data_IF_032613723829
#
_entry.id   IF_032613723829
#
_cell.length_a   1.000
_cell.length_b   1.000
_cell.length_c   1.000
_cell.angle_alpha   90.00
_cell.angle_beta   90.00
_cell.angle_gamma   90.00
#
_symmetry.space_group_name_H-M   'P 1'
#
loop_
_entity.id
_entity.type
_entity.pdbx_description
1 polymer ?
#
# COMPACT_ATOMS: atom_id res chain seq x y z
N UNK A 1 -12.77 40.47 -36.90
CA UNK A 1 -13.12 39.50 -36.24
C UNK A 1 -11.65 39.07 -35.70
N UNK A 2 -10.88 39.21 -34.74
CA UNK A 2 -9.71 38.12 -34.82
C UNK A 2 -9.57 37.00 -34.13
N UNK A 3 -9.11 35.77 -35.31
CA UNK A 3 -9.29 34.44 -35.00
C UNK A 3 -8.23 34.07 -33.48
N UNK A 4 -9.13 33.46 -32.48
CA UNK A 4 -8.68 32.45 -31.95
C UNK A 4 -7.59 31.51 -31.91
N UNK A 5 -6.66 31.32 -31.86
CA UNK A 5 -5.58 30.55 -31.86
C UNK A 5 -5.43 29.72 -30.33
N UNK A 6 -6.50 27.97 -30.80
CA UNK A 6 -6.07 27.29 -29.48
C UNK A 6 -5.05 26.47 -29.90
N UNK A 7 -3.85 26.69 -28.97
CA UNK A 7 -2.76 26.45 -28.95
C UNK A 7 -3.45 25.12 -28.20
N UNK A 8 -2.85 24.02 -28.22
CA UNK A 8 -2.93 22.88 -28.00
C UNK A 8 -1.54 22.07 -27.08
N UNK A 9 -1.39 22.69 -25.91
CA UNK A 9 -0.65 22.49 -25.19
C UNK A 9 -0.59 20.94 -25.06
N UNK A 10 0.40 20.13 -25.93
CA UNK A 10 0.65 19.04 -26.32
C UNK A 10 1.61 18.59 -24.38
N UNK A 11 1.27 17.77 -23.50
CA UNK A 11 1.79 17.16 -22.74
C UNK A 11 2.33 16.31 -22.97
N UNK A 12 3.97 16.73 -23.05
CA UNK A 12 4.93 15.92 -22.82
C UNK A 12 4.82 14.63 -21.87
N UNK A 13 4.71 13.32 -22.52
CA UNK A 13 4.74 12.16 -21.75
C UNK A 13 5.89 11.86 -21.41
N UNK A 14 6.27 12.50 -19.83
CA UNK A 14 7.29 12.11 -18.69
C UNK A 14 6.66 10.45 -18.69
N UNK A 15 8.13 9.84 -19.10
CA UNK A 15 8.16 8.28 -18.77
C UNK A 15 7.41 8.13 -17.55
N UNK A 16 6.48 7.60 -17.73
CA UNK A 16 5.51 6.87 -16.25
C UNK A 16 6.92 5.69 -15.97
N UNK A 17 7.39 5.94 -15.24
CA UNK A 17 8.16 4.74 -14.66
C UNK A 17 7.18 3.84 -14.22
N UNK A 18 7.22 2.36 -14.39
CA UNK A 18 6.47 1.37 -14.08
C UNK A 18 6.46 1.80 -12.55
N UNK A 19 5.54 0.98 -11.50
CA UNK A 19 5.43 1.13 -10.28
C UNK A 19 6.00 -0.17 -9.87
N UNK A 20 6.81 -0.21 -8.70
CA UNK A 20 7.58 -1.37 -8.48
C UNK A 20 7.11 -1.57 -6.49
N UNK A 21 6.74 -2.65 -6.31
CA UNK A 21 7.15 -3.27 -5.03
C UNK A 21 8.49 -2.78 -4.06
N UNK A 22 8.31 -1.57 -3.40
CA UNK A 22 9.32 -0.92 -2.47
C UNK A 22 9.69 -2.34 -1.27
N UNK A 23 10.57 -2.65 -1.12
CA UNK A 23 11.30 -3.81 0.21
C UNK A 23 11.68 -2.63 1.64
N UNK A 24 11.61 -3.10 2.63
CA UNK A 24 11.73 -2.55 3.63
C UNK A 24 13.39 -2.51 4.12
N UNK A 25 14.00 -1.33 4.69
CA UNK A 25 13.33 -0.66 5.72
C UNK A 25 13.50 1.08 4.58
N UNK A 26 12.03 0.89 2.89
CA UNK A 26 12.37 2.33 2.68
C UNK A 26 11.11 2.87 3.27
N UNK A 27 11.47 4.36 3.24
CA UNK A 27 10.88 5.33 4.36
C UNK A 27 9.28 5.19 4.16
N UNK A 28 9.09 5.27 2.99
CA UNK A 28 7.90 5.30 2.46
C UNK A 28 6.77 4.28 2.97
N UNK A 29 7.66 3.45 3.35
CA UNK A 29 6.90 2.01 4.89
C UNK A 29 6.47 2.18 5.66
N UNK A 30 6.97 3.55 5.88
CA UNK A 30 6.77 4.02 7.54
C UNK A 30 6.17 5.47 7.31
N UNK A 31 5.48 6.10 6.43
CA UNK A 31 4.93 6.94 6.24
C UNK A 31 3.74 7.26 6.47
N UNK A 32 2.73 8.39 7.08
CA UNK A 32 1.41 8.00 7.56
C UNK A 32 0.63 8.69 5.97
N UNK A 33 0.07 7.94 5.42
CA UNK A 33 -0.55 8.24 4.08
C UNK A 33 -2.12 9.36 4.22
N UNK A 34 -1.91 10.39 3.98
CA UNK A 34 -3.21 11.64 3.69
C UNK A 34 -4.16 10.88 2.84
N UNK A 35 -5.59 11.53 4.00
CA UNK A 35 -6.86 11.14 3.10
C UNK A 35 -6.74 11.41 1.67
N UNK A 36 -7.34 10.87 0.59
CA UNK A 36 -7.22 11.17 -0.83
C UNK A 36 -8.53 12.19 -1.40
N UNK A 37 -8.34 12.95 -1.92
CA UNK A 37 -9.71 14.29 -2.26
C UNK A 37 -10.27 14.13 -3.53
N UNK A 38 -9.28 13.69 -4.35
CA UNK A 38 -9.31 13.43 -6.06
C UNK A 38 -9.38 12.62 -6.35
N UNK A 39 -10.70 11.42 -7.46
CA UNK A 39 -9.67 10.28 -8.23
C UNK A 39 -10.18 10.63 -9.05
N UNK A 40 -9.07 10.97 -10.11
CA UNK A 40 -8.31 11.38 -11.82
C UNK A 40 -8.60 9.86 -12.35
N UNK A 41 -8.10 9.97 -13.73
CA UNK A 41 -7.80 8.90 -14.76
C UNK A 41 -6.39 8.54 -14.98
N UNK A 42 -5.48 9.34 -13.97
CA UNK A 42 -4.27 9.00 -13.92
C UNK A 42 -4.05 7.82 -12.36
N UNK A 43 -4.85 8.53 -11.53
CA UNK A 43 -5.41 7.23 -10.27
C UNK A 43 -5.48 6.43 -10.52
N UNK A 44 -6.55 6.10 -11.64
CA UNK A 44 -7.01 4.82 -12.26
C UNK A 44 -6.17 3.95 -12.56
N UNK A 45 -5.06 4.27 -13.64
CA UNK A 45 -4.38 3.74 -14.15
C UNK A 45 -3.12 3.25 -13.03
N UNK A 46 -3.06 4.04 -12.32
CA UNK A 46 -1.85 3.87 -11.05
C UNK A 46 -2.64 2.50 -10.72
N UNK A 47 -4.13 2.49 -10.07
CA UNK A 47 -4.91 1.16 -9.61
C UNK A 47 -4.56 -0.29 -10.54
N UNK A 48 -5.07 0.21 -11.67
CA UNK A 48 -5.00 -1.09 -12.78
C UNK A 48 -3.64 -1.79 -12.84
N UNK A 49 -2.53 -0.72 -12.50
CA UNK A 49 -0.77 -1.26 -12.35
C UNK A 49 -0.74 -2.12 -11.27
N UNK A 50 -1.66 -1.47 -9.99
CA UNK A 50 -1.34 -2.04 -8.67
C UNK A 50 -1.84 -3.43 -8.25
N UNK A 51 -3.18 -3.64 -9.17
CA UNK A 51 -3.47 -5.44 -9.68
C UNK A 51 -3.00 -6.02 -9.92
N UNK A 52 -1.92 -5.81 -11.20
CA UNK A 52 -1.18 -6.75 -11.73
C UNK A 52 0.32 -6.83 -10.83
N UNK A 53 0.58 -5.96 -10.52
CA UNK A 53 2.20 -6.07 -9.38
C UNK A 53 1.44 -6.66 -8.25
N UNK A 54 0.40 -6.77 -7.38
CA UNK A 54 -0.37 -7.48 -6.60
C UNK A 54 -0.31 -9.32 -7.22
N UNK A 55 -0.36 -9.07 -8.45
CA UNK A 55 -1.00 -10.65 -9.18
C UNK A 55 0.79 -11.16 -9.30
N UNK A 56 1.57 -10.30 -9.71
CA UNK A 56 2.82 -11.06 -10.62
C UNK A 56 3.29 -11.25 -8.83
N UNK A 57 3.48 -10.64 -8.07
CA UNK A 57 4.30 -10.71 -6.49
C UNK A 57 3.23 -12.02 -5.72
N UNK A 58 2.06 -12.59 -6.28
CA UNK A 58 1.11 -13.43 -5.70
C UNK A 58 0.59 -13.16 -4.19
N UNK A 59 0.28 -12.00 -4.63
CA UNK A 59 -0.03 -11.13 -3.38
C UNK A 59 -2.31 -11.25 -3.32
N UNK A 60 -2.31 -10.86 -2.21
CA UNK A 60 -4.03 -10.85 -1.94
C UNK A 60 -4.33 -9.47 -1.94
N UNK A 61 -3.44 -8.60 -1.06
CA UNK A 61 -3.43 -7.10 -1.13
C UNK A 61 -2.52 -6.69 -1.24
N UNK A 62 -2.39 -5.19 -1.59
CA UNK A 62 -1.28 -4.66 -1.94
C UNK A 62 -1.91 -2.65 -1.85
N UNK A 63 -1.18 -1.80 -0.52
CA UNK A 63 -1.09 -1.20 -0.21
C UNK A 63 -0.46 0.11 -1.05
N UNK A 64 -0.37 1.45 -1.43
CA UNK A 64 -0.22 2.39 -2.52
C UNK A 64 1.05 2.73 -1.55
N UNK A 65 1.51 2.70 -0.34
CA UNK A 65 2.82 3.03 0.49
C UNK A 65 3.78 1.33 0.31
N UNK A 66 3.36 0.65 -0.22
CA UNK A 66 4.33 -0.14 -0.86
C UNK A 66 4.68 0.08 -2.22
N UNK A 67 4.03 0.71 -2.60
CA UNK A 67 4.91 0.78 -4.48
C UNK A 67 4.97 2.80 -4.49
N UNK A 68 5.68 2.82 -3.21
CA UNK A 68 6.42 4.02 -3.11
C UNK A 68 5.11 5.61 -3.05
N UNK A 69 3.99 5.50 -3.11
CA UNK A 69 2.86 6.53 -2.84
C UNK A 69 2.37 6.55 -2.00
N UNK A 70 2.32 8.07 -0.85
CA UNK A 70 1.62 8.48 0.27
C UNK A 70 -0.12 8.21 0.11
N UNK A 71 -0.99 7.46 -0.55
CA UNK A 71 -1.76 7.49 -0.91
C UNK A 71 -2.69 6.43 -0.10
N UNK A 72 -4.02 7.53 0.55
CA UNK A 72 -4.54 6.44 1.61
C UNK A 72 -5.50 5.63 0.47
N UNK A 73 -4.87 4.35 -0.44
CA UNK A 73 -5.70 3.18 -0.62
C UNK A 73 -5.32 2.23 -0.76
N UNK A 74 -5.86 1.26 -1.26
CA UNK A 74 -5.30 -0.49 -1.49
C UNK A 74 -6.26 -0.76 -2.38
N UNK A 75 -5.62 -2.33 -2.91
CA UNK A 75 -6.20 -3.10 -3.33
C UNK A 75 -6.20 -4.26 -2.78
N UNK A 76 -7.19 -4.77 -3.37
CA UNK A 76 -7.37 -6.65 -2.37
C UNK A 76 -8.32 -7.25 -3.34
N UNK A 77 -7.70 -8.55 -3.97
CA UNK A 77 -8.37 -9.83 -4.39
C UNK A 77 -7.89 -10.87 -3.67
N UNK A 78 -8.87 -11.29 -2.60
CA UNK A 78 -8.87 -12.66 -1.84
C UNK A 78 -9.28 -14.12 -2.52
N UNK A 79 -9.57 -14.28 -3.81
CA UNK A 79 -9.34 -15.23 -4.62
C UNK A 79 -8.73 -14.63 -5.91
N UNK A 80 -6.89 -14.78 -6.25
CA UNK A 80 -6.44 -14.15 -6.75
C UNK A 80 -6.42 -15.12 -8.26
N UNK A 81 -6.50 -16.50 -8.36
CA UNK A 81 -6.51 -17.76 -9.00
C UNK A 81 -8.20 -17.70 -9.75
N UNK A 82 -8.91 -16.88 -9.22
CA UNK A 82 -10.46 -16.83 -9.64
C UNK A 82 -10.90 -15.77 -10.73
N UNK A 83 -12.38 -15.24 -10.42
CA UNK A 83 -12.48 -14.28 -11.05
C UNK A 83 -11.57 -12.90 -10.89
N UNK A 84 -11.24 -12.30 -12.19
CA UNK A 84 -10.50 -10.70 -11.76
C UNK A 84 -11.92 -9.78 -11.03
N UNK A 85 -13.11 -10.21 -11.46
CA UNK A 85 -14.78 -9.38 -10.77
C UNK A 85 -14.53 -9.25 -9.53
N UNK A 86 -13.81 -9.86 -9.04
CA UNK A 86 -13.72 -9.76 -7.22
C UNK A 86 -12.59 -8.63 -6.66
N UNK A 87 -12.22 -8.07 -7.93
CA UNK A 87 -10.87 -6.43 -7.48
C UNK A 87 -11.46 -6.17 -6.83
N UNK A 88 -11.02 -5.32 -5.49
CA UNK A 88 -12.08 -4.48 -4.76
C UNK A 88 -10.87 -3.14 -4.57
N UNK A 89 -11.22 -1.71 -4.60
CA UNK A 89 -10.20 -1.18 -4.21
C UNK A 89 -10.66 0.07 -3.06
N UNK A 90 -10.01 0.30 -2.22
CA UNK A 90 -10.43 0.64 -0.81
C UNK A 90 -10.13 1.57 -0.89
N UNK A 91 -10.48 2.75 -0.56
CA UNK A 91 -9.97 4.26 -0.82
C UNK A 91 -10.03 4.97 0.66
N UNK A 92 -9.90 5.72 1.07
CA UNK A 92 -9.61 6.31 2.75
C UNK A 92 -10.63 5.29 4.14
N UNK A 93 -10.02 4.50 3.88
CA UNK A 93 -10.24 3.03 4.88
C UNK A 93 -10.23 3.38 6.25
N UNK A 94 -11.07 3.62 6.94
CA UNK A 94 -11.00 3.49 8.75
C UNK A 94 -12.05 1.97 9.10
N UNK A 95 -11.26 1.64 9.82
CA UNK A 95 -11.62 0.48 11.20
C UNK A 95 -11.72 0.96 12.52
N UNK A 96 -13.03 0.32 12.92
CA UNK A 96 -13.46 0.31 14.02
C UNK A 96 -14.36 -0.72 14.57
N UNK A 97 -14.55 -0.97 15.92
CA UNK A 97 -15.12 -1.64 16.24
C UNK A 97 -14.62 -2.79 16.57
N UNK A 98 -13.31 -3.18 16.85
CA UNK A 98 -12.85 -4.66 17.15
C UNK A 98 -13.05 -5.56 17.69
N UNK A 99 -13.58 -6.96 17.59
CA UNK A 99 -13.76 -7.97 18.39
C UNK A 99 -13.10 -8.92 18.49
N UNK A 100 -13.21 -10.02 19.03
CA UNK A 100 -12.51 -11.31 19.31
C UNK A 100 -11.21 -11.03 18.79
N UNK A 101 -10.10 -12.23 19.26
CA UNK A 101 -8.80 -12.35 18.70
C UNK A 101 -8.41 -13.30 18.46
N UNK A 102 -7.71 -13.45 16.83
CA UNK A 102 -7.24 -14.71 16.37
C UNK A 102 -5.97 -14.49 16.00
N UNK A 103 -4.92 -15.56 16.33
CA UNK A 103 -3.82 -15.48 15.56
C UNK A 103 -3.58 -16.28 14.45
N UNK A 104 -2.93 -15.79 13.23
CA UNK A 104 -2.47 -16.67 12.20
C UNK A 104 -1.34 -15.95 11.51
N UNK A 105 -0.29 -16.88 10.45
CA UNK A 105 0.77 -16.74 10.08
C UNK A 105 0.43 -15.95 8.77
N UNK A 106 1.17 -14.01 9.02
CA UNK A 106 1.16 -13.30 7.80
C UNK A 106 2.85 -13.00 7.44
N UNK A 107 2.60 -12.66 6.01
CA UNK A 107 3.85 -12.07 5.35
C UNK A 107 3.07 -10.87 4.64
N UNK A 108 4.42 -10.25 4.15
CA UNK A 108 4.10 -8.89 3.78
C UNK A 108 5.48 -9.02 2.22
N UNK A 109 4.52 -8.26 0.76
CA UNK A 109 5.16 -7.97 -0.44
C UNK A 109 6.50 -7.11 -0.09
N UNK A 110 6.38 -6.38 0.89
CA UNK A 110 7.65 -5.42 1.01
C UNK A 110 8.68 -5.92 2.20
N UNK A 111 8.51 -7.40 2.34
CA UNK A 111 9.51 -8.53 3.16
C UNK A 111 9.22 -9.86 3.14
N UNK A 112 9.26 -10.05 1.46
CA UNK A 112 9.48 -11.35 0.50
C UNK A 112 9.96 -12.36 1.64
N UNK A 113 9.47 -13.49 1.63
CA UNK A 113 9.88 -14.88 2.37
C UNK A 113 9.98 -14.79 3.94
N UNK A 114 9.40 -13.91 4.52
CA UNK A 114 9.33 -12.89 6.17
C UNK A 114 7.95 -13.37 6.02
N UNK A 115 7.72 -14.30 7.11
CA UNK A 115 6.58 -14.83 7.75
C UNK A 115 6.51 -14.84 9.17
N UNK A 116 5.26 -14.88 9.92
CA UNK A 116 5.55 -14.73 11.66
C UNK A 116 3.61 -14.76 11.88
N UNK A 117 3.36 -15.16 12.94
CA UNK A 117 2.26 -15.28 14.01
C UNK A 117 1.66 -13.76 14.02
N UNK A 118 0.51 -13.39 13.62
CA UNK A 118 0.39 -12.56 14.11
C UNK A 118 -1.44 -12.42 14.47
N UNK A 119 -1.47 -11.28 15.87
CA UNK A 119 -2.50 -11.17 16.49
C UNK A 119 -3.51 -10.35 16.20
N UNK A 120 -4.75 -10.05 15.58
CA UNK A 120 -5.57 -9.55 15.28
C UNK A 120 -7.25 -9.53 15.28
N UNK A 121 -7.61 -9.01 15.51
CA UNK A 121 -9.05 -8.77 15.90
C UNK A 121 -9.91 -9.94 14.82
N UNK A 122 -10.64 -11.02 15.21
CA UNK A 122 -11.36 -11.19 14.14
C UNK A 122 -12.33 -10.75 13.36
N UNK A 123 -13.07 -9.74 14.01
CA UNK A 123 -14.14 -8.92 13.50
C UNK A 123 -13.86 -7.41 13.87
N UNK A 124 -14.24 -6.80 12.80
CA UNK A 124 -14.14 -5.43 12.43
C UNK A 124 -15.30 -4.80 11.98
N UNK A 125 -15.43 -3.22 12.16
CA UNK A 125 -16.99 -2.19 11.10
C UNK A 125 -15.65 -1.68 10.23
N UNK A 126 -15.61 -2.06 8.63
CA UNK A 126 -15.12 -1.13 8.02
C UNK A 126 -15.55 0.11 7.30
N UNK A 127 -15.12 0.85 6.80
CA UNK A 127 -15.62 2.10 6.16
C UNK A 127 -14.53 2.73 4.99
N UNK A 128 -14.67 2.33 3.74
CA UNK A 128 -13.90 2.90 2.94
C UNK A 128 -14.42 3.27 1.65
N UNK A 129 -13.93 4.22 0.65
CA UNK A 129 -15.50 4.03 -0.78
C UNK A 129 -14.56 3.56 -1.73
N UNK A 130 -15.32 3.18 -2.61
CA UNK A 130 -15.15 2.57 -3.89
C UNK A 130 -14.42 3.58 -4.89
N UNK A 131 -13.88 3.40 -6.12
CA UNK A 131 -13.53 4.19 -7.25
C UNK A 131 -14.29 5.52 -7.61
N UNK A 132 -16.15 4.71 -7.45
CA UNK A 132 -16.77 5.80 -8.26
C UNK A 132 -16.64 6.83 -6.79
N UNK A 133 -16.93 6.61 -5.68
CA UNK A 133 -16.58 7.42 -4.64
C UNK A 133 -18.05 7.24 -3.35
N UNK A 134 -18.57 5.86 -4.01
CA UNK A 134 -19.58 5.46 -2.83
C UNK A 134 -18.94 4.68 -1.59
N UNK A 135 -19.70 4.89 -1.21
CA UNK A 135 -19.20 4.26 0.20
C UNK A 135 -19.64 3.11 0.61
N UNK A 136 -18.34 2.57 1.34
CA UNK A 136 -18.44 0.92 1.38
C UNK A 136 -18.50 0.68 3.46
N UNK A 137 -19.46 0.20 3.86
CA UNK A 137 -19.58 0.54 5.42
C UNK A 137 -20.27 -1.29 5.43
N UNK A 138 -19.55 -1.68 6.62
CA UNK A 138 -20.03 -2.84 7.35
C UNK A 138 -19.13 -3.81 7.93
N UNK A 139 -19.94 -4.66 8.49
CA UNK A 139 -19.05 -5.76 9.53
C UNK A 139 -18.48 -6.67 8.81
N UNK A 140 -16.83 -6.60 8.82
CA UNK A 140 -16.03 -7.38 7.95
C UNK A 140 -15.32 -8.41 9.01
N UNK A 141 -15.56 -9.88 8.23
CA UNK A 141 -14.76 -11.22 9.44
C UNK A 141 -13.81 -12.16 8.32
N UNK A 142 -13.44 -13.40 8.76
CA UNK A 142 -12.15 -14.18 8.33
C UNK A 142 -11.00 -13.25 7.40
N UNK A 143 -10.89 -13.82 6.60
CA UNK A 143 -9.73 -13.88 5.42
C UNK A 143 -9.68 -12.13 5.12
N UNK A 144 -11.02 -11.28 4.53
CA UNK A 144 -11.20 -9.95 3.99
C UNK A 144 -10.61 -9.32 5.44
N UNK A 145 -11.44 -9.64 6.83
CA UNK A 145 -11.25 -8.59 8.08
C UNK A 145 -9.89 -8.72 8.41
N UNK A 146 -8.71 -9.57 7.96
CA UNK A 146 -7.50 -10.01 7.94
C UNK A 146 -6.48 -8.96 6.83
N UNK A 147 -6.97 -9.23 5.84
CA UNK A 147 -6.49 -8.46 4.73
C UNK A 147 -6.54 -6.59 4.91
N UNK A 148 -7.57 -6.63 4.70
CA UNK A 148 -7.92 -5.08 5.04
C UNK A 148 -7.63 -4.39 6.37
N UNK A 149 -7.12 -5.17 7.36
CA UNK A 149 -6.45 -4.61 8.80
C UNK A 149 -4.41 -4.67 8.62
N UNK A 150 -4.43 -5.46 7.61
CA UNK A 150 -3.00 -5.47 7.13
C UNK A 150 -2.96 -4.62 5.88
N UNK A 151 -3.54 -3.89 5.07
CA UNK A 151 -3.25 -3.01 4.26
C UNK A 151 -3.56 -1.82 4.52
N UNK A 152 -4.77 -1.44 5.53
CA UNK A 152 -4.59 -0.13 6.89
C UNK A 152 -3.66 0.09 7.39
N UNK A 153 -2.44 -0.95 8.16
CA UNK A 153 -1.51 -0.74 9.10
C UNK A 153 -0.60 -0.15 7.83
N UNK A 154 -0.15 -0.45 6.84
CA UNK A 154 0.42 -0.15 5.73
C UNK A 154 0.69 1.21 5.53
N UNK A 155 -1.17 2.22 5.40
CA UNK A 155 -1.32 3.53 5.65
C UNK A 155 -1.26 4.29 6.21
N UNK A 156 -0.98 3.88 7.53
CA UNK A 156 -0.69 4.32 9.17
C UNK A 156 0.83 3.94 9.14
N UNK A 157 1.28 3.69 8.59
CA UNK A 157 3.25 3.23 8.29
C UNK A 157 3.32 2.55 9.32
N UNK A 158 2.76 1.36 9.47
CA UNK A 158 2.75 0.01 10.58
C UNK A 158 3.14 -0.77 9.70
N UNK A 159 3.82 -1.96 10.11
CA UNK A 159 4.71 -3.33 8.95
C UNK A 159 3.79 -4.30 10.28
N UNK A 160 3.42 -5.54 9.68
CA UNK A 160 2.96 -6.74 10.19
C UNK A 160 4.00 -7.04 11.28
N UNK A 161 5.56 -6.85 11.33
CA UNK A 161 6.29 -6.73 12.56
C UNK A 161 6.47 -6.17 13.11
N UNK A 162 5.87 -5.26 13.56
CA UNK A 162 5.61 -4.24 14.89
C UNK A 162 4.00 -4.83 15.59
N UNK A 163 3.68 -6.09 14.93
CA UNK A 163 2.76 -6.45 15.70
C UNK A 163 3.25 -7.57 16.62
N UNK A 164 4.00 -8.28 15.82
CA UNK A 164 4.95 -9.52 16.58
C UNK A 164 4.57 -9.47 18.43
N UNK A 165 4.79 -10.30 18.66
CA UNK A 165 5.50 -10.46 20.12
C UNK A 165 7.30 -10.44 20.34
N UNK A 166 7.47 -10.34 21.31
CA UNK A 166 8.78 -10.33 21.59
C UNK A 166 9.58 -11.80 20.96
N UNK A 167 9.29 -13.05 20.90
CA UNK A 167 9.59 -14.38 20.87
C UNK A 167 9.68 -13.85 19.36
N UNK A 168 8.17 -13.86 19.09
CA UNK A 168 8.06 -14.12 17.21
C UNK A 168 9.19 -13.02 16.48
N UNK A 169 8.91 -12.07 17.27
CA UNK A 169 9.74 -10.98 16.52
C UNK A 169 11.30 -11.44 16.49
N UNK A 170 11.95 -12.04 17.27
CA UNK A 170 13.14 -13.00 18.10
C UNK A 170 13.33 -13.80 16.82
N UNK A 171 12.39 -14.57 16.23
CA UNK A 171 12.44 -15.72 15.61
C UNK A 171 12.78 -15.46 13.75
N UNK A 172 12.30 -13.75 13.67
CA UNK A 172 12.84 -13.33 12.25
C UNK A 172 13.72 -12.27 12.33
N UNK A 173 14.13 -11.99 13.33
CA UNK A 173 15.20 -10.99 13.54
C UNK A 173 16.45 -10.75 12.54
N UNK A 174 17.12 -12.56 12.37
CA UNK A 174 18.32 -12.10 11.52
C UNK A 174 17.49 -11.87 9.64
N UNK A 175 16.46 -12.06 9.36
CA UNK A 175 15.35 -11.91 7.85
C UNK A 175 15.54 -10.55 7.97
N UNK A 176 15.03 -9.72 8.93
CA UNK A 176 14.66 -8.29 9.03
C UNK A 176 16.19 -7.59 8.89
N UNK A 177 17.13 -7.82 9.38
CA UNK A 177 18.49 -7.20 9.56
C UNK A 177 19.21 -7.59 8.02
N UNK A 178 18.84 -8.75 7.68
CA UNK A 178 19.27 -8.79 6.17
C UNK A 178 18.80 -7.79 5.21
N UNK A 179 17.42 -7.07 5.13
CA UNK A 179 16.87 -5.90 4.70
C UNK A 179 17.74 -4.73 5.13
N UNK A 180 17.64 -4.57 6.62
CA UNK A 180 18.31 -3.40 6.82
C UNK A 180 19.85 -3.41 6.52
N UNK A 181 19.95 -4.23 6.37
CA UNK A 181 22.20 -4.27 5.56
C UNK A 181 22.17 -4.33 4.36
N UNK A 182 21.09 -4.57 3.52
CA UNK A 182 20.69 -4.24 1.61
C UNK A 182 20.56 -2.70 1.81
N UNK A 183 19.80 -2.35 2.54
CA UNK A 183 19.30 -0.65 2.50
C UNK A 183 20.46 -0.22 2.51
N UNK A 184 21.18 -0.47 3.46
CA UNK A 184 22.23 0.76 3.83
C UNK A 184 23.63 0.55 2.85
N UNK A 185 23.67 -0.98 2.29
CA UNK A 185 24.52 -0.87 1.25
C UNK A 185 23.92 -0.47 0.09
N UNK A 186 22.57 0.02 -0.54
CA UNK A 186 21.73 0.75 -1.57
C UNK A 186 22.55 2.47 -1.12
N UNK A 187 22.23 2.61 -0.17
CA UNK A 187 22.33 3.52 0.17
C UNK A 187 23.96 4.74 0.51
N UNK A 188 24.65 3.88 0.43
CA UNK A 188 26.22 3.83 0.40
C UNK A 188 26.67 3.92 -0.98
N UNK A 189 26.22 2.95 -2.20
CA UNK A 189 26.30 3.13 -3.17
C UNK A 189 25.52 3.86 -4.59
N UNK A 190 25.03 4.80 -3.60
CA UNK A 190 24.16 5.90 -4.37
C UNK A 190 23.11 4.96 -5.31
N UNK A 191 23.01 3.75 -4.95
CA UNK A 191 21.36 3.52 -5.66
C UNK A 191 20.48 3.34 -5.45
N UNK A 192 19.98 4.01 -4.28
CA UNK A 192 19.01 4.35 -3.26
C UNK A 192 18.75 6.05 -2.70
N UNK A 193 17.27 6.31 -2.64
CA UNK A 193 17.74 8.05 -2.40
C UNK A 193 17.01 7.61 -0.88
N UNK A 194 17.47 8.74 -0.16
CA UNK A 194 18.00 9.15 0.91
C UNK A 194 16.51 9.53 1.84
N UNK A 195 16.51 9.59 3.10
CA UNK A 195 14.66 10.12 3.36
C UNK A 195 14.35 11.29 2.98
N UNK A 196 15.31 12.47 2.95
CA UNK A 196 15.13 13.52 2.77
C UNK A 196 14.45 13.81 1.46
N UNK A 197 15.22 13.17 0.01
CA UNK A 197 14.85 13.50 -1.11
C UNK A 197 13.39 12.13 -1.31
N UNK A 198 12.97 11.69 -0.55
CA UNK A 198 11.73 10.04 -0.59
C UNK A 198 11.16 11.01 0.09
N UNK A 199 10.89 11.79 1.14
CA UNK A 199 10.38 12.83 2.12
C UNK A 199 9.45 14.27 1.30
N UNK A 200 10.44 14.64 0.22
CA UNK A 200 10.09 15.63 -1.01
C UNK A 200 9.10 15.18 -1.84
N UNK A 201 9.45 14.10 -2.44
CA UNK A 201 8.95 13.61 -3.43
C UNK A 201 7.22 13.08 -3.19
N UNK A 202 7.42 12.10 -1.75
CA UNK A 202 5.98 12.46 -1.16
C UNK A 202 5.02 13.49 -0.73
N UNK A 203 5.34 14.51 -0.23
CA UNK A 203 4.90 15.26 -0.21
C UNK A 203 4.55 16.32 -1.59
N UNK A 204 5.27 15.89 -3.05
CA UNK A 204 4.47 16.58 -4.12
C UNK A 204 3.70 15.55 -4.48
N UNK A 205 3.33 14.06 -4.69
CA UNK A 205 2.60 13.46 -4.68
C UNK A 205 1.41 13.84 -4.12
N UNK A 206 1.23 13.95 -2.71
CA UNK A 206 0.02 14.75 -1.60
C UNK A 206 -0.52 15.85 -2.22
N UNK A 207 0.52 16.66 -2.53
CA UNK A 207 -0.36 17.70 -2.99
C UNK A 207 -0.77 17.90 -4.20
N UNK A 208 -1.05 16.75 -5.36
CA UNK A 208 -1.82 16.40 -6.30
C UNK A 208 -3.48 15.83 -5.88
N UNK A 209 -3.14 15.25 -4.51
CA UNK A 209 -4.20 13.87 -4.14
C UNK A 209 -4.90 14.66 -3.21
N UNK A 210 -4.27 14.55 -1.92
CA UNK A 210 -4.56 14.70 -1.11
C UNK A 210 -5.03 16.11 -0.70
#
# INVERSE_FOLDING_TARGET
MPRILLTTVESNPAETKSLEIITYPHPTLRHESKPIKRVDKQLRAIIEEMFELMYDAKGIGLAANQVDLPLRLFVVNINPDGDRGEEQVFINPVISRPTGTEEKEEGCLSLPGVYAPVRRPEKIHFNAFDLSGNEISGPMEGMMARVVQHETDHLDGVMFIDRLSETALADIDAQVAEFETARASELKHGTAHDEETVRKRLAEVEANYC
#
